data_IF_847331919630
#
_entry.id   IF_847331919630
#
_cell.length_a   1.000
_cell.length_b   1.000
_cell.length_c   1.000
_cell.angle_alpha   90.00
_cell.angle_beta   90.00
_cell.angle_gamma   90.00
#
_symmetry.space_group_name_H-M   'P 1'
#
loop_
_entity.id
_entity.type
_entity.pdbx_description
1 polymer ?
#
# COMPACT_ATOMS: atom_id res chain seq x y z
N UNK A 1 0.67 13.11 -9.82
CA UNK A 1 -0.59 12.28 -10.70
C UNK A 1 -0.88 13.68 -12.41
N UNK A 2 -1.14 14.79 -11.56
CA UNK A 2 -1.47 15.64 -12.45
C UNK A 2 -0.90 15.73 -13.64
N UNK A 3 0.66 15.93 -13.80
CA UNK A 3 1.82 15.91 -14.72
C UNK A 3 1.41 14.88 -15.84
N UNK A 4 1.12 13.56 -15.23
CA UNK A 4 1.12 12.61 -16.13
C UNK A 4 -0.63 12.16 -16.86
N UNK A 5 -1.46 13.30 -16.18
CA UNK A 5 -2.95 12.82 -16.73
C UNK A 5 -3.06 14.19 -17.91
N UNK A 6 -2.69 15.52 -17.55
CA UNK A 6 -2.29 16.68 -18.25
C UNK A 6 -1.45 16.87 -19.31
N UNK A 7 0.03 15.60 -19.83
CA UNK A 7 0.81 16.21 -20.35
C UNK A 7 1.35 15.06 -21.19
N UNK A 8 0.47 13.75 -21.27
CA UNK A 8 0.59 12.37 -21.56
C UNK A 8 -0.47 11.99 -22.44
N UNK A 9 -0.58 11.49 -23.85
CA UNK A 9 -1.02 11.10 -24.77
C UNK A 9 -1.70 9.73 -24.46
N UNK A 10 -1.21 9.17 -22.60
CA UNK A 10 -1.67 7.83 -22.28
C UNK A 10 -1.72 7.86 -21.11
N UNK A 11 -3.11 7.75 -20.50
CA UNK A 11 -3.56 7.74 -19.10
C UNK A 11 -2.56 6.17 -18.43
N UNK A 12 -1.99 6.54 -17.27
CA UNK A 12 -1.54 5.41 -16.30
C UNK A 12 -2.80 4.71 -15.84
N UNK A 13 -2.64 2.99 -16.63
CA UNK A 13 -3.78 2.08 -15.83
C UNK A 13 -3.68 2.31 -14.33
N UNK A 14 -2.40 2.04 -13.76
CA UNK A 14 -2.78 1.69 -12.47
C UNK A 14 -1.39 2.90 -11.77
N UNK A 15 -1.43 3.42 -10.77
CA UNK A 15 -0.91 3.95 -9.51
C UNK A 15 -1.13 3.23 -8.56
N UNK A 16 0.40 2.34 -8.71
CA UNK A 16 1.12 2.16 -7.14
C UNK A 16 1.38 3.12 -6.47
N UNK A 17 0.63 3.04 -5.01
CA UNK A 17 0.59 3.88 -3.65
C UNK A 17 0.46 3.06 -2.45
N UNK A 18 1.23 4.05 -1.68
CA UNK A 18 0.91 3.38 0.22
C UNK A 18 -0.30 3.58 0.68
N UNK A 19 -1.02 2.54 0.47
CA UNK A 19 -2.68 2.19 0.80
C UNK A 19 -2.75 0.93 1.84
N UNK A 20 -2.81 1.61 3.02
CA UNK A 20 -3.81 0.48 4.24
C UNK A 20 -4.55 1.36 5.17
N UNK A 21 -5.05 0.71 6.18
CA UNK A 21 -5.75 0.98 6.90
C UNK A 21 -5.42 2.51 7.97
N UNK A 22 -4.26 2.87 7.86
CA UNK A 22 -3.65 3.75 8.91
C UNK A 22 -3.26 4.81 7.80
N UNK A 23 -3.35 4.75 6.48
CA UNK A 23 -3.10 5.54 5.50
C UNK A 23 -4.19 5.46 4.03
N UNK A 24 -5.15 5.65 4.02
CA UNK A 24 -6.17 5.12 3.29
C UNK A 24 -6.31 5.50 1.87
N UNK A 25 -5.91 6.58 1.90
CA UNK A 25 -5.98 7.10 0.37
C UNK A 25 -6.74 7.78 -0.28
N UNK A 26 -8.15 7.63 0.08
CA UNK A 26 -9.49 7.87 -0.06
C UNK A 26 -9.52 9.26 -1.39
N UNK A 27 -9.08 9.80 -0.97
CA UNK A 27 -8.23 11.26 -1.86
C UNK A 27 -7.82 10.76 -3.13
N UNK A 28 -6.91 10.19 -2.93
CA UNK A 28 -6.53 10.05 -4.21
C UNK A 28 -6.40 9.19 -4.85
N UNK A 29 -7.33 7.57 -4.66
CA UNK A 29 -8.10 6.95 -5.16
C UNK A 29 -9.31 7.73 -5.80
N UNK A 30 -10.19 8.33 -5.45
CA UNK A 30 -11.55 9.05 -6.09
C UNK A 30 -10.60 10.09 -7.02
N UNK A 31 -9.53 10.89 -7.27
CA UNK A 31 -8.80 11.55 -8.07
C UNK A 31 -8.21 10.38 -9.14
N UNK A 32 -7.52 9.32 -9.06
CA UNK A 32 -7.49 7.98 -9.92
C UNK A 32 -8.53 7.60 -10.92
N UNK A 33 -9.68 7.54 -10.28
CA UNK A 33 -10.56 7.00 -10.89
C UNK A 33 -11.57 7.74 -11.51
N UNK A 34 -11.43 9.00 -10.98
CA UNK A 34 -12.12 10.06 -12.19
C UNK A 34 -11.21 10.12 -13.67
N UNK A 35 -9.88 9.77 -13.65
CA UNK A 35 -9.11 9.18 -14.50
C UNK A 35 -9.58 8.05 -15.28
N UNK A 36 -9.97 7.22 -14.70
CA UNK A 36 -9.55 5.95 -15.41
C UNK A 36 -8.75 5.01 -14.76
N UNK A 37 -7.91 5.55 -13.96
CA UNK A 37 -6.84 4.46 -13.65
C UNK A 37 -7.23 4.06 -12.15
N UNK A 38 -6.51 3.05 -11.82
CA UNK A 38 -6.80 2.87 -10.64
C UNK A 38 -5.51 2.35 -9.76
N UNK A 39 -5.73 2.09 -8.12
CA UNK A 39 -5.37 2.43 -7.04
C UNK A 39 -4.95 0.61 -6.98
N UNK A 40 -3.71 0.81 -6.96
CA UNK A 40 -2.44 -0.56 -6.38
C UNK A 40 -1.87 -0.01 -4.88
N UNK A 41 -2.60 -1.17 -4.42
CA UNK A 41 -1.97 -1.02 -2.71
C UNK A 41 -0.52 -1.26 -2.64
N UNK A 42 0.33 -0.28 -2.55
CA UNK A 42 2.13 -0.60 -1.75
C UNK A 42 1.90 -0.51 -0.55
N UNK A 43 2.64 -1.83 0.57
CA UNK A 43 2.82 -2.01 1.68
C UNK A 43 0.65 -2.00 2.24
N UNK A 44 0.17 -2.50 1.65
CA UNK A 44 -1.06 -3.23 2.70
C UNK A 44 -1.13 -3.43 3.64
N UNK A 45 -0.14 -3.75 4.28
CA UNK A 45 0.15 -4.60 5.92
C UNK A 45 1.20 -3.41 6.10
N UNK A 46 1.47 -2.46 5.67
CA UNK A 46 2.25 -1.24 6.51
C UNK A 46 3.74 -2.00 6.76
N UNK A 47 4.15 -3.03 6.33
CA UNK A 47 5.39 -4.04 6.77
C UNK A 47 5.41 -4.32 8.32
N UNK A 48 3.75 -4.70 8.93
CA UNK A 48 3.55 -4.87 10.40
C UNK A 48 3.75 -3.87 11.30
N UNK A 49 4.24 -2.47 10.50
CA UNK A 49 3.74 -1.07 11.87
C UNK A 49 2.46 -1.40 12.28
N UNK A 50 2.64 -0.07 13.60
CA UNK A 50 1.82 0.32 14.08
C UNK A 50 0.54 -0.75 14.41
N UNK A 51 1.21 -2.00 15.13
CA UNK A 51 0.71 -3.10 15.79
C UNK A 51 -0.19 -4.05 14.65
N UNK A 52 -0.49 -3.28 13.27
CA UNK A 52 -1.45 -3.75 12.27
C UNK A 52 -1.82 -5.26 12.59
N UNK A 53 -1.47 -6.15 12.86
CA UNK A 53 -2.07 -7.25 12.85
C UNK A 53 -2.68 -7.64 13.86
N UNK A 54 -2.43 -7.08 15.23
CA UNK A 54 -2.62 -7.06 16.64
C UNK A 54 -3.38 -5.34 17.32
N UNK A 55 -4.03 -4.70 15.72
CA UNK A 55 -4.99 -3.60 16.60
C UNK A 55 -6.72 -4.03 16.60
N UNK A 56 -6.85 -3.93 17.84
CA UNK A 56 -8.40 -4.10 18.44
C UNK A 56 -9.03 -4.00 17.55
N UNK A 57 -9.60 -3.00 16.50
CA UNK A 57 -10.40 -3.13 15.83
C UNK A 57 -10.44 -3.62 14.72
N UNK A 58 -9.17 -4.20 14.27
CA UNK A 58 -9.36 -4.82 13.05
C UNK A 58 -9.59 -6.43 13.34
N UNK A 59 -8.91 -6.55 15.12
CA UNK A 59 -8.96 -8.11 15.48
C UNK A 59 -10.43 -8.51 15.72
N UNK A 60 -11.56 -7.29 16.66
CA UNK A 60 -12.94 -7.87 16.84
C UNK A 60 -13.73 -7.79 15.29
N UNK A 61 -13.35 -6.93 14.54
CA UNK A 61 -14.27 -7.15 13.09
C UNK A 61 -13.52 -8.57 12.61
N UNK A 62 -12.45 -9.20 12.38
CA UNK A 62 -11.77 -10.34 12.29
C UNK A 62 -12.94 -11.25 12.62
N UNK A 63 -12.71 -11.29 13.97
CA UNK A 63 -14.01 -12.04 14.76
C UNK A 63 -14.91 -12.61 14.68
N UNK A 64 -15.75 -11.51 13.75
CA UNK A 64 -17.13 -11.70 13.43
C UNK A 64 -17.44 -12.73 12.16
N UNK A 65 -16.41 -12.67 11.51
CA UNK A 65 -15.62 -13.44 10.12
C UNK A 65 -15.03 -14.88 10.11
N UNK A 66 -14.92 -14.86 11.45
CA UNK A 66 -13.87 -16.07 11.85
C UNK A 66 -12.43 -15.66 10.91
N UNK A 67 -12.16 -14.55 10.45
CA UNK A 67 -11.18 -14.19 9.94
C UNK A 67 -9.85 -13.36 10.82
N UNK A 68 -8.75 -13.88 10.33
CA UNK A 68 -7.47 -12.94 11.11
C UNK A 68 -7.62 -11.12 10.48
N UNK A 69 -6.55 -10.15 11.43
CA UNK A 69 -6.57 -8.78 10.77
C UNK A 69 -6.71 -8.77 8.91
N UNK A 70 -5.14 -9.60 9.12
CA UNK A 70 -5.03 -9.64 7.52
C UNK A 70 -5.90 -9.74 6.23
N UNK A 71 -6.34 -11.11 6.44
CA UNK A 71 -7.58 -11.10 6.31
C UNK A 71 -8.85 -9.93 5.73
N UNK A 72 -8.74 -9.29 6.83
CA UNK A 72 -9.92 -8.13 7.26
C UNK A 72 -9.43 -6.93 6.23
N UNK A 73 -8.14 -6.28 6.47
CA UNK A 73 -7.66 -5.32 5.44
C UNK A 73 -7.35 -5.82 4.29
N UNK A 74 -6.92 -7.39 3.65
CA UNK A 74 -7.23 -7.41 2.17
C UNK A 74 -8.30 -7.29 1.55
N UNK A 75 -9.80 -8.09 2.26
CA UNK A 75 -11.14 -7.83 2.15
C UNK A 75 -11.41 -6.07 2.01
N UNK A 76 -11.01 -5.56 2.90
CA UNK A 76 -11.06 -4.23 2.44
C UNK A 76 -10.65 -3.56 1.38
N UNK A 77 -9.33 -3.29 1.22
CA UNK A 77 -9.28 -2.95 -0.19
C UNK A 77 -9.53 -3.13 -1.42
N UNK A 78 -10.00 -4.91 -1.19
CA UNK A 78 -10.91 -5.47 -2.39
C UNK A 78 -12.01 -4.64 -2.65
N UNK A 79 -13.14 -4.49 -1.67
CA UNK A 79 -14.19 -3.92 -1.55
C UNK A 79 -14.36 -2.71 -1.72
N UNK A 80 -12.74 -1.86 -2.06
CA UNK A 80 -12.82 -0.42 -2.22
C UNK A 80 -12.34 -0.72 -3.98
N UNK A 81 -11.84 -2.04 -4.57
CA UNK A 81 -11.80 -1.95 -5.73
C UNK A 81 -10.12 -1.19 -6.00
N UNK A 82 -9.34 -1.81 -4.92
CA UNK A 82 -8.13 -1.37 -4.73
C UNK A 82 -7.30 -2.54 -5.16
N UNK A 83 -6.11 -2.41 -6.17
CA UNK A 83 -5.85 -3.75 -6.17
C UNK A 83 -4.52 -4.30 -5.27
N UNK A 84 -4.41 -5.35 -5.13
CA UNK A 84 -3.31 -6.21 -3.98
C UNK A 84 -2.57 -6.76 -4.68
N UNK A 85 -0.65 -6.50 -4.71
CA UNK A 85 0.19 -7.45 -4.67
C UNK A 85 0.63 -7.75 -3.16
N UNK A 86 0.33 -9.00 -2.45
CA UNK A 86 1.15 -9.49 -1.29
C UNK A 86 2.08 -9.96 -1.46
N UNK A 87 3.37 -10.52 -0.53
CA UNK A 87 4.30 -11.53 -0.52
C UNK A 87 4.07 -12.40 0.79
N UNK A 88 4.35 -13.58 0.66
CA UNK A 88 4.50 -14.35 1.65
C UNK A 88 5.75 -15.56 1.17
N UNK A 89 6.38 -16.19 2.19
CA UNK A 89 7.10 -17.20 1.88
C UNK A 89 6.22 -18.28 2.46
N UNK A 90 5.83 -18.18 3.41
CA UNK A 90 4.63 -19.54 4.08
C UNK A 90 3.40 -19.60 3.66
N UNK A 91 3.61 -21.00 3.48
CA UNK A 91 2.43 -21.43 2.69
C UNK A 91 1.23 -21.30 3.05
N UNK A 92 1.13 -21.49 4.36
CA UNK A 92 -0.41 -20.58 5.20
C UNK A 92 -1.03 -19.38 5.17
N UNK A 93 0.32 -18.57 5.26
CA UNK A 93 -0.07 -16.90 4.83
C UNK A 93 -0.34 -16.96 3.68
N UNK A 94 0.08 -17.61 2.76
CA UNK A 94 -0.23 -17.48 1.31
C UNK A 94 -1.71 -18.05 0.72
N UNK A 95 -1.98 -19.03 1.62
CA UNK A 95 -3.84 -19.50 1.73
C UNK A 95 -4.56 -18.60 2.44
N UNK A 96 -4.48 -18.27 3.38
CA UNK A 96 -5.06 -16.99 4.13
C UNK A 96 -5.07 -15.95 3.13
N UNK A 97 -4.10 -15.29 2.47
CA UNK A 97 -3.99 -14.03 2.22
C UNK A 97 -5.19 -14.14 0.59
N UNK A 98 -4.92 -15.43 0.35
CA UNK A 98 -5.98 -16.03 -0.95
C UNK A 98 -7.64 -16.17 -0.42
N UNK A 99 -7.71 -16.55 0.66
CA UNK A 99 -9.10 -16.98 1.51
C UNK A 99 -9.82 -15.57 2.13
N UNK A 100 -10.12 -14.86 0.84
CA UNK A 100 -10.28 -13.57 1.34
C UNK A 100 -12.12 -12.81 0.45
N UNK A 101 -12.53 -14.07 -0.37
CA UNK A 101 -13.71 -14.02 -1.06
C UNK A 101 -15.11 -14.83 -0.94
N UNK A 102 -14.34 -15.39 0.50
CA UNK A 102 -15.99 -15.89 1.02
C UNK A 102 -16.67 -15.69 1.89
N UNK A 103 -16.49 -13.89 2.31
CA UNK A 103 -16.98 -13.33 3.11
C UNK A 103 -17.05 -11.48 2.40
N UNK A 104 -17.74 -10.85 2.94
CA UNK A 104 -18.05 -9.43 3.12
C UNK A 104 -18.24 -8.89 3.77
N UNK A 105 -17.22 -7.75 3.91
CA UNK A 105 -17.11 -6.55 4.92
C UNK A 105 -18.38 -5.57 5.41
N UNK A 106 -19.30 -5.35 6.29
CA UNK A 106 -20.47 -4.62 6.43
C UNK A 106 -20.10 -2.83 6.33
N UNK A 107 -21.07 -2.48 5.97
CA UNK A 107 -20.84 -1.05 5.75
C UNK A 107 -20.61 -0.04 7.17
N UNK A 108 -21.11 -0.72 8.29
CA UNK A 108 -20.15 -0.69 9.52
C UNK A 108 -19.05 -0.58 9.90
N UNK A 109 -18.07 -2.12 9.36
CA UNK A 109 -17.18 -2.08 8.87
C UNK A 109 -16.37 -1.64 8.27
N UNK A 110 -17.00 -1.50 7.42
CA UNK A 110 -16.16 -0.46 6.20
C UNK A 110 -15.57 1.01 6.87
N UNK A 111 -16.70 1.60 6.94
CA UNK A 111 -16.72 2.95 7.74
C UNK A 111 -15.74 2.63 9.10
N UNK A 112 -15.52 1.89 9.82
CA UNK A 112 -15.05 2.02 11.47
C UNK A 112 -13.49 1.44 10.75
N UNK A 113 -13.08 0.99 9.81
CA UNK A 113 -11.77 0.70 9.31
C UNK A 113 -11.11 2.10 9.10
N UNK A 114 -12.40 2.50 8.12
CA UNK A 114 -11.72 3.96 7.64
C UNK A 114 -11.25 5.04 8.86
N UNK A 115 -12.32 4.51 10.16
CA UNK A 115 -11.82 5.89 11.18
C UNK A 115 -10.40 5.75 11.73
N UNK A 116 -9.90 4.11 11.23
CA UNK A 116 -8.49 4.34 11.85
C UNK A 116 -7.60 5.44 10.62
N UNK A 117 -7.97 5.84 9.33
CA UNK A 117 -7.38 6.55 8.69
C UNK A 117 -6.23 7.85 9.78
N UNK A 118 -5.09 7.63 9.79
CA UNK A 118 -4.14 8.80 9.85
C UNK A 118 -3.81 10.28 9.50
N UNK A 119 -3.78 9.93 7.91
CA UNK A 119 -3.71 10.13 6.65
C UNK A 119 -2.20 10.46 6.91
N UNK A 120 -1.30 10.04 7.20
CA UNK A 120 -0.14 9.75 7.37
C UNK A 120 0.45 8.60 7.13
N UNK A 121 1.59 8.58 6.33
CA UNK A 121 2.46 7.55 5.59
C UNK A 121 3.20 7.43 6.87
N UNK A 122 3.22 5.30 6.62
CA UNK A 122 4.00 4.61 7.74
C UNK A 122 5.43 4.89 7.71
N UNK A 123 5.79 5.32 6.50
CA UNK A 123 6.99 5.33 6.29
C UNK A 123 8.01 6.58 6.45
N UNK A 124 7.41 7.39 5.20
CA UNK A 124 8.27 8.68 4.85
C UNK A 124 6.83 9.63 3.96
N UNK A 125 7.68 10.97 4.35
CA UNK A 125 6.44 11.71 4.11
C UNK A 125 6.93 12.54 2.64
N UNK A 126 6.54 12.24 1.17
CA UNK A 126 6.91 12.47 0.05
C UNK A 126 7.33 14.46 -0.25
N UNK A 127 6.50 14.86 0.32
CA UNK A 127 6.65 16.64 0.56
C UNK A 127 7.49 17.05 2.06
N UNK A 128 8.56 16.18 2.58
CA UNK A 128 9.37 16.60 3.39
C UNK A 128 10.71 16.56 2.53
N UNK A 129 11.37 18.27 2.34
CA UNK A 129 12.40 18.46 1.42
C UNK A 129 13.39 17.52 1.59
N UNK A 130 13.44 17.65 3.63
CA UNK A 130 14.68 16.70 3.88
C UNK A 130 14.81 14.97 3.22
N UNK A 131 13.60 14.37 3.30
CA UNK A 131 12.96 13.24 3.27
C UNK A 131 13.47 12.98 1.69
N UNK A 132 13.29 13.97 0.62
CA UNK A 132 13.66 14.14 -0.73
C UNK A 132 15.60 14.54 -1.09
N UNK A 133 15.84 15.11 -0.37
CA UNK A 133 17.58 15.09 -0.10
C UNK A 133 17.41 13.95 0.15
N UNK A 134 17.44 13.28 1.09
CA UNK A 134 17.95 11.68 1.54
C UNK A 134 18.40 10.79 0.03
N UNK A 135 16.46 10.41 -0.17
CA UNK A 135 16.66 9.91 -1.65
C UNK A 135 17.33 10.19 -2.42
N UNK A 136 17.85 11.45 -3.03
CA UNK A 136 18.70 12.21 -3.74
C UNK A 136 20.03 11.71 -3.69
N UNK A 137 20.47 11.56 -2.05
CA UNK A 137 21.51 10.81 -1.77
C UNK A 137 22.18 10.22 -1.88
N UNK A 138 21.10 8.89 -1.35
CA UNK A 138 20.76 7.71 -1.70
C UNK A 138 21.21 7.27 -2.81
N UNK A 139 20.47 8.08 -3.83
CA UNK A 139 20.57 7.32 -5.48
C UNK A 139 21.86 7.63 -5.97
N UNK A 140 22.87 8.69 -5.67
CA UNK A 140 24.00 9.22 -5.96
C UNK A 140 25.04 8.24 -5.59
N UNK A 141 24.81 7.84 -4.28
CA UNK A 141 25.89 6.79 -3.39
C UNK A 141 25.99 5.56 -3.79
N UNK A 142 24.40 4.79 -4.49
CA UNK A 142 24.20 3.74 -5.57
C UNK A 142 24.76 3.66 -6.91
N UNK A 143 24.80 5.01 -7.65
CA UNK A 143 25.36 4.93 -8.49
C UNK A 143 26.57 4.67 -8.63
N UNK A 144 27.74 5.59 -7.73
CA UNK A 144 29.02 5.53 -7.70
C UNK A 144 29.64 4.21 -7.13
N UNK A 145 28.73 3.57 -5.81
CA UNK A 145 28.95 2.01 -5.75
C UNK A 145 28.79 1.11 -6.85
N UNK A 146 27.80 1.65 -7.51
CA UNK A 146 27.98 0.43 -8.99
C UNK A 146 29.04 0.61 -10.29
N UNK A 147 29.66 1.87 -10.08
CA UNK A 147 30.57 1.96 -11.32
C UNK A 147 31.89 1.60 -10.60
N UNK A 148 32.07 1.77 -9.30
CA UNK A 148 33.39 1.51 -8.68
C UNK A 148 33.09 -0.32 -8.57
N UNK A 149 32.27 -0.57 -8.81
CA UNK A 149 32.27 -1.98 -8.82
C UNK A 149 32.48 -3.04 -10.42
N UNK A 150 31.90 -2.06 -11.34
CA UNK A 150 32.22 -2.20 -12.60
C UNK A 150 33.77 -1.92 -13.16
N UNK A 151 34.64 -1.30 -12.49
CA UNK A 151 35.91 -0.72 -12.91
C UNK A 151 36.35 -2.44 -12.21
N UNK A 152 36.58 -2.70 -11.30
CA UNK A 152 36.66 -3.88 -10.26
C UNK A 152 36.77 -5.09 -11.53
N UNK A 153 35.36 -5.28 -12.20
CA UNK A 153 35.87 -6.70 -13.21
C UNK A 153 36.37 -6.20 -14.20
N UNK A 154 37.01 -5.00 -14.60
CA UNK A 154 37.20 -5.27 -15.74
C UNK A 154 39.06 -5.29 -15.93
N UNK A 155 39.58 -6.21 -15.08
CA UNK A 155 40.85 -6.88 -14.47
C UNK A 155 41.07 -8.08 -14.32
#
# INVERSE_FOLDING_TARGET
>A
MDICLFEREVVPAVNQIETNPFNARYFDQEVAEKYGTKVMAWAPFGEGRNNMFTNETLVQIGEKYDKSAAQVILRWLIQRGVIIAVKSIHLDRIKQNFDVFDFELSNEDMETIKGLDTKDSLFFNHQNPEMVEWFSNMVVTRREQHDASKEKKNW
#
